data_IF_588163754734
#
_entry.id   IF_588163754734
#
_cell.length_a   1.000
_cell.length_b   1.000
_cell.length_c   1.000
_cell.angle_alpha   90.00
_cell.angle_beta   90.00
_cell.angle_gamma   90.00
#
_symmetry.space_group_name_H-M   'P 1'
#
loop_
_entity.id
_entity.type
_entity.pdbx_description
1 polymer ?
#
# COMPACT_ATOMS: atom_id res chain seq x y z
N UNK A 1 12.11 13.63 -4.04
CA UNK A 1 10.87 13.15 -3.71
C UNK A 1 9.83 13.36 -4.76
N UNK A 2 10.25 13.74 -5.96
CA UNK A 2 9.35 14.01 -7.05
C UNK A 2 9.57 12.36 -7.86
N UNK A 3 10.06 11.84 -7.90
CA UNK A 3 9.74 10.77 -8.19
C UNK A 3 9.15 9.47 -7.41
N UNK A 4 9.02 9.65 -6.20
CA UNK A 4 7.69 8.78 -5.21
C UNK A 4 6.71 9.33 -5.77
N UNK A 5 6.38 10.81 -6.04
CA UNK A 5 5.41 11.37 -6.37
C UNK A 5 4.15 10.99 -7.55
N UNK A 6 5.68 10.81 -8.54
CA UNK A 6 5.51 10.26 -10.08
C UNK A 6 4.80 8.43 -9.48
N UNK A 7 5.25 7.69 -9.31
CA UNK A 7 5.00 6.64 -8.79
C UNK A 7 3.97 6.21 -8.10
N UNK A 8 3.41 7.19 -7.31
CA UNK A 8 2.57 7.21 -6.31
C UNK A 8 1.36 7.52 -8.12
N UNK A 9 1.50 8.63 -8.55
CA UNK A 9 0.44 8.39 -10.10
C UNK A 9 0.45 7.55 -10.45
N UNK A 10 1.64 7.16 -10.78
CA UNK A 10 1.35 5.58 -11.68
C UNK A 10 0.86 4.90 -11.33
N UNK A 11 1.09 4.53 -9.64
CA UNK A 11 0.09 3.27 -9.72
C UNK A 11 -1.40 3.25 -8.74
N UNK A 12 -1.49 5.26 -8.56
CA UNK A 12 -2.90 5.65 -8.27
C UNK A 12 -3.73 5.34 -10.10
N UNK A 13 -3.15 5.59 -11.01
CA UNK A 13 -3.49 5.49 -12.29
C UNK A 13 -3.78 3.89 -12.91
N UNK A 14 -2.73 3.30 -12.54
CA UNK A 14 -2.89 1.80 -12.80
C UNK A 14 -4.04 1.51 -11.69
N UNK A 15 -3.72 1.94 -10.51
CA UNK A 15 -5.51 1.03 -9.67
C UNK A 15 -6.94 1.00 -10.35
N UNK A 16 -7.33 2.10 -11.42
CA UNK A 16 -7.92 1.85 -12.13
C UNK A 16 -8.56 0.40 -12.81
N UNK A 17 -7.95 0.34 -13.81
CA UNK A 17 -6.84 -1.01 -14.16
C UNK A 17 -7.12 -2.29 -13.10
N UNK A 18 -6.43 -2.34 -12.29
CA UNK A 18 -6.76 -3.18 -11.02
C UNK A 18 -8.24 -3.34 -10.82
N UNK A 19 -9.05 -2.49 -9.78
CA UNK A 19 -9.79 -2.70 -9.67
C UNK A 19 -11.39 -2.68 -10.36
N UNK A 20 -11.06 -1.62 -11.41
CA UNK A 20 -12.34 -1.75 -12.25
C UNK A 20 -12.03 -2.99 -13.37
N UNK A 21 -11.21 -3.34 -14.02
CA UNK A 21 -10.47 -4.84 -14.76
C UNK A 21 -11.10 -5.97 -13.81
N UNK A 22 -11.05 -5.87 -12.45
CA UNK A 22 -11.55 -7.37 -11.76
C UNK A 22 -12.90 -7.45 -12.18
N UNK A 23 -14.48 -6.41 -12.79
CA UNK A 23 -15.50 -6.46 -13.18
C UNK A 23 -15.09 -8.05 -14.07
N UNK A 24 -14.09 -7.53 -14.81
CA UNK A 24 -14.07 -9.00 -15.71
C UNK A 24 -14.26 -8.58 -17.13
N UNK A 25 -15.21 -8.40 -17.46
CA UNK A 25 -15.97 -7.82 -18.69
C UNK A 25 -16.91 -6.53 -18.42
N UNK A 26 -17.21 -5.65 -19.81
CA UNK A 26 -18.47 -5.11 -19.99
C UNK A 26 -19.25 -5.76 -21.45
N UNK A 27 -20.11 -6.34 -20.64
CA UNK A 27 -21.06 -6.75 -22.26
C UNK A 27 -22.67 -6.21 -21.82
N UNK A 28 -22.53 -5.15 -20.69
CA UNK A 28 -23.97 -4.86 -20.92
C UNK A 28 -23.88 -3.69 -19.72
N UNK A 29 -24.99 -2.98 -19.65
CA UNK A 29 -25.38 -1.74 -18.97
C UNK A 29 -25.03 -1.91 -17.54
N UNK A 30 -25.12 -3.20 -16.83
CA UNK A 30 -25.25 -3.60 -15.69
C UNK A 30 -24.06 -3.62 -15.16
N UNK A 31 -22.57 -4.37 -15.96
CA UNK A 31 -21.27 -4.28 -15.90
C UNK A 31 -20.70 -2.85 -16.22
N UNK A 32 -21.57 -2.23 -17.04
CA UNK A 32 -20.78 -0.84 -17.48
C UNK A 32 -20.85 -0.26 -16.55
N UNK A 33 -21.93 -0.21 -15.27
CA UNK A 33 -22.38 1.06 -14.21
C UNK A 33 -21.19 0.47 -13.40
N UNK A 34 -20.94 -0.71 -12.87
CA UNK A 34 -20.57 -1.55 -12.06
C UNK A 34 -19.30 -0.62 -12.00
N UNK A 35 -18.44 -1.29 -13.20
CA UNK A 35 -16.69 -0.53 -13.25
C UNK A 35 -16.83 0.73 -13.57
N UNK A 36 -17.65 2.00 -13.67
CA UNK A 36 -18.00 3.46 -13.33
C UNK A 36 -18.10 3.12 -11.70
N UNK A 37 -18.69 2.66 -11.01
CA UNK A 37 -19.14 2.74 -9.51
C UNK A 37 -17.17 1.97 -8.78
N UNK A 38 -16.91 1.13 -9.32
CA UNK A 38 -15.88 0.86 -9.18
C UNK A 38 -14.79 2.10 -8.93
N UNK A 39 -14.46 2.59 -9.97
CA UNK A 39 -13.56 3.75 -10.53
C UNK A 39 -13.86 4.89 -9.61
N UNK A 40 -14.77 4.94 -9.62
CA UNK A 40 -15.64 6.17 -8.57
C UNK A 40 -14.77 5.90 -7.21
N UNK A 41 -15.44 4.86 -6.57
CA UNK A 41 -14.65 4.29 -5.51
C UNK A 41 -13.58 4.14 -5.08
N UNK A 42 -12.58 3.79 -5.80
CA UNK A 42 -11.39 3.68 -6.06
C UNK A 42 -10.96 4.91 -5.60
N UNK A 43 -10.72 5.96 -6.84
CA UNK A 43 -10.65 7.59 -6.68
C UNK A 43 -10.59 8.27 -5.44
N UNK A 44 -12.54 7.72 -4.80
CA UNK A 44 -12.76 8.64 -3.85
C UNK A 44 -11.71 8.06 -2.87
N UNK A 45 -11.99 7.13 -2.19
CA UNK A 45 -11.44 6.17 -1.27
C UNK A 45 -9.35 6.69 -1.43
N UNK A 46 -8.71 6.52 -2.14
CA UNK A 46 -7.50 7.27 -2.38
C UNK A 46 -7.24 8.95 -1.93
N UNK A 47 -8.11 9.25 -2.74
CA UNK A 47 -8.42 10.74 -2.03
C UNK A 47 -8.65 10.98 -0.83
N UNK A 48 -9.55 10.09 -0.03
CA UNK A 48 -9.35 10.70 1.25
C UNK A 48 -8.69 10.13 2.10
N UNK A 49 -8.15 9.41 1.42
CA UNK A 49 -7.08 8.73 2.47
C UNK A 49 -5.45 9.78 2.34
N UNK A 50 -5.58 10.46 1.28
CA UNK A 50 -4.35 11.10 1.26
C UNK A 50 -4.62 12.57 2.29
N UNK A 51 -5.98 12.99 2.33
CA UNK A 51 -6.14 14.01 3.39
C UNK A 51 -6.56 13.39 4.00
N UNK A 52 -6.95 12.48 4.67
CA UNK A 52 -7.03 11.71 6.23
C UNK A 52 -5.69 11.83 6.94
N UNK A 53 -4.51 11.57 5.77
CA UNK A 53 -2.50 11.62 6.34
C UNK A 53 -2.64 12.82 6.35
N UNK A 54 -2.16 13.89 5.39
CA UNK A 54 -2.32 15.31 5.20
C UNK A 54 -2.79 15.75 7.03
N UNK A 55 -3.82 15.51 7.26
CA UNK A 55 -4.80 15.91 8.58
C UNK A 55 -4.12 15.45 9.64
N UNK A 56 -4.03 14.11 9.49
CA UNK A 56 -3.05 13.46 10.88
C UNK A 56 -2.02 13.93 11.26
N UNK A 57 -1.16 14.45 10.27
CA UNK A 57 0.00 14.60 10.18
C UNK A 57 0.35 16.28 10.67
N UNK A 58 -0.61 17.23 10.24
CA UNK A 58 -1.05 18.47 10.88
C UNK A 58 -1.38 18.51 12.05
N UNK A 59 -2.51 17.61 12.91
CA UNK A 59 -2.67 18.00 14.17
C UNK A 59 -1.96 16.67 14.95
N UNK A 60 -0.72 16.02 14.15
CA UNK A 60 0.09 15.58 15.40
C UNK A 60 1.63 16.17 15.26
N UNK A 61 1.94 16.51 14.04
CA UNK A 61 3.26 17.05 14.37
C UNK A 61 3.37 19.15 13.96
N UNK A 62 2.23 19.30 13.00
CA UNK A 62 2.15 21.11 13.01
C UNK A 62 2.94 20.75 11.40
N UNK A 63 3.37 19.39 10.64
CA UNK A 63 3.66 19.42 9.31
C UNK A 63 3.00 19.02 8.24
N UNK A 64 3.01 19.43 7.66
CA UNK A 64 2.92 18.40 5.94
C UNK A 64 3.60 17.25 5.87
N UNK A 65 3.71 16.06 5.71
CA UNK A 65 4.47 15.15 5.42
C UNK A 65 4.13 14.75 3.83
N UNK A 66 5.08 14.63 2.94
CA UNK A 66 4.50 14.43 1.36
C UNK A 66 4.92 13.02 1.70
N UNK A 67 5.74 11.89 2.21
CA UNK A 67 5.56 10.54 2.32
C UNK A 67 4.41 9.85 2.71
N UNK A 68 4.07 10.13 4.12
CA UNK A 68 2.97 9.77 5.06
C UNK A 68 1.46 10.34 4.05
N UNK A 69 1.41 11.08 3.12
CA UNK A 69 0.23 11.62 2.10
C UNK A 69 0.41 11.12 1.28
N UNK A 70 1.70 10.12 0.53
CA UNK A 70 1.07 9.06 -0.67
C UNK A 70 0.98 8.00 -0.29
N UNK A 71 1.71 7.51 1.41
CA UNK A 71 0.94 6.32 1.66
C UNK A 71 -0.11 6.41 2.19
N UNK A 72 -0.65 7.26 2.18
CA UNK A 72 -2.14 7.61 2.85
C UNK A 72 -3.04 7.38 1.38
N UNK A 73 -2.49 7.99 0.29
CA UNK A 73 -3.13 8.00 -0.41
C UNK A 73 -2.95 6.24 -1.16
N UNK A 74 -2.18 5.65 -1.39
CA UNK A 74 -2.17 3.99 -1.18
C UNK A 74 -2.70 3.53 -0.48
N UNK A 75 -2.44 3.40 0.89
CA UNK A 75 -3.24 2.98 1.87
C UNK A 75 -5.30 3.32 1.98
N UNK A 76 -5.77 4.36 1.36
CA UNK A 76 -7.09 4.06 0.57
C UNK A 76 -7.11 3.30 -0.45
N UNK A 77 -6.43 3.40 -1.41
CA UNK A 77 -6.75 2.01 -2.87
C UNK A 77 -6.47 0.54 -1.77
N UNK A 78 -5.26 0.12 -1.39
CA UNK A 78 -5.09 -1.09 -0.70
C UNK A 78 -6.53 -1.51 -0.19
N UNK A 79 -6.91 -0.45 0.96
CA UNK A 79 -7.99 -0.60 1.92
C UNK A 79 -9.61 -1.19 0.79
N UNK A 80 -9.94 -0.39 -0.16
CA UNK A 80 -10.87 -0.28 -1.33
C UNK A 80 -10.91 -1.99 -1.94
N UNK A 81 -9.68 -1.91 -2.56
CA UNK A 81 -9.49 -3.23 -3.66
C UNK A 81 -9.96 -4.27 -2.76
N UNK A 82 -10.68 -4.66 -1.36
CA UNK A 82 -10.61 -5.70 -0.68
C UNK A 82 -12.53 -6.28 -1.41
N UNK A 83 -13.10 -4.77 -1.43
CA UNK A 83 -14.39 -5.04 -2.16
C UNK A 83 -14.96 -3.91 -2.55
N UNK A 84 -14.39 -3.32 -3.87
CA UNK A 84 -14.35 -2.09 -4.57
C UNK A 84 -15.69 -1.74 -5.07
N UNK A 85 -16.57 -2.51 -5.40
CA UNK A 85 -18.02 -2.65 -5.48
C UNK A 85 -19.07 -2.11 -4.85
N UNK A 86 -19.25 -3.34 -3.86
CA UNK A 86 -20.31 -3.16 -3.01
C UNK A 86 -19.86 -1.48 -2.22
N UNK A 87 -19.36 -1.15 -1.32
CA UNK A 87 -19.71 -0.21 -0.83
C UNK A 87 -20.52 1.47 -1.83
N UNK A 88 -20.97 1.72 -1.25
CA UNK A 88 -21.21 3.08 -1.32
C UNK A 88 -20.33 4.53 -1.90
N UNK A 89 -20.40 5.17 -2.42
CA UNK A 89 -19.17 6.22 -2.93
C UNK A 89 -18.97 7.12 -1.13
N UNK A 90 -19.82 7.31 -0.25
CA UNK A 90 -19.24 8.07 0.96
C UNK A 90 -18.68 6.44 1.28
N UNK A 91 -19.29 5.78 1.86
CA UNK A 91 -18.70 4.34 2.65
C UNK A 91 -17.25 3.96 1.94
N UNK A 92 -17.02 4.64 0.49
CA UNK A 92 -15.33 4.49 0.01
C UNK A 92 -14.58 5.63 0.74
N UNK A 93 -15.20 6.73 0.55
CA UNK A 93 -14.84 7.68 1.54
C UNK A 93 -14.38 7.83 2.48
N UNK A 94 -15.07 6.95 3.63
CA UNK A 94 -15.06 7.12 4.93
C UNK A 94 -13.86 5.43 4.87
N UNK A 95 -13.50 4.53 4.27
CA UNK A 95 -13.25 3.56 3.98
C UNK A 95 -11.48 3.93 3.54
N UNK A 96 -10.84 4.77 2.83
CA UNK A 96 -10.28 5.33 2.06
C UNK A 96 -9.51 6.56 3.46
N UNK A 97 -10.14 7.58 4.14
CA UNK A 97 -10.07 8.35 5.25
C UNK A 97 -9.45 7.42 6.43
N UNK A 98 -10.11 6.73 7.01
CA UNK A 98 -9.52 5.32 8.39
C UNK A 98 -8.37 4.88 7.80
N UNK A 99 -8.29 4.22 6.65
CA UNK A 99 -6.85 3.74 6.28
C UNK A 99 -5.78 4.67 5.96
N UNK A 100 -6.10 5.77 5.87
CA UNK A 100 -4.94 7.18 5.50
C UNK A 100 -4.46 7.70 6.74
N UNK A 101 -5.21 7.51 7.88
CA UNK A 101 -5.15 7.47 9.19
C UNK A 101 -4.36 6.43 9.92
N UNK A 102 -4.84 5.47 9.62
CA UNK A 102 -4.07 4.00 9.75
C UNK A 102 -2.93 3.85 10.10
N UNK A 103 -2.44 4.00 8.52
CA UNK A 103 -1.22 4.29 8.03
C UNK A 103 -0.28 4.91 8.61
N UNK A 104 -0.59 5.94 9.12
CA UNK A 104 0.22 6.64 9.48
C UNK A 104 1.00 6.72 10.80
N UNK A 105 -0.18 6.29 11.83
CA UNK A 105 0.51 5.32 13.03
C UNK A 105 1.02 4.18 12.83
N UNK A 106 0.74 3.08 11.85
CA UNK A 106 1.59 2.55 11.69
C UNK A 106 2.75 2.02 11.83
N UNK A 107 2.93 2.92 10.63
CA UNK A 107 4.45 3.13 10.44
C UNK A 107 5.00 3.66 11.57
N UNK A 108 4.56 4.60 12.25
CA UNK A 108 5.34 5.15 13.11
C UNK A 108 5.41 3.76 14.62
N UNK A 109 4.34 3.42 14.78
CA UNK A 109 4.58 2.22 15.44
C UNK A 109 5.36 0.88 14.83
N UNK A 110 5.37 0.74 13.68
CA UNK A 110 6.75 -0.39 13.14
C UNK A 110 8.28 0.34 13.34
N UNK A 111 8.58 1.73 13.10
CA UNK A 111 9.17 2.47 13.34
C UNK A 111 10.13 2.01 15.15
N UNK A 112 8.56 2.37 16.44
CA UNK A 112 9.19 2.03 17.64
C UNK A 112 9.58 0.94 17.93
N UNK A 113 9.02 -0.36 17.69
CA UNK A 113 9.52 -1.45 17.62
C UNK A 113 10.36 -1.81 16.87
N UNK A 114 11.31 -1.28 16.17
CA UNK A 114 12.55 -0.89 15.61
C UNK A 114 12.64 -2.40 14.15
N UNK A 115 11.20 -2.24 13.74
CA UNK A 115 11.18 -3.04 12.18
C UNK A 115 11.21 -2.25 11.28
N UNK A 116 12.27 -2.51 10.35
CA UNK A 116 12.92 -1.33 9.45
C UNK A 116 11.83 -1.81 8.20
N UNK A 117 10.58 -1.18 8.15
CA UNK A 117 9.92 -0.97 7.06
C UNK A 117 9.87 0.34 5.84
N UNK A 118 11.08 -0.11 5.00
CA UNK A 118 11.48 1.46 4.45
C UNK A 118 10.86 1.94 3.79
N UNK A 119 9.91 1.94 3.20
CA UNK A 119 9.16 2.24 2.13
C UNK A 119 7.28 2.19 2.72
N UNK A 120 7.69 1.59 3.85
CA UNK A 120 5.76 1.22 5.06
C UNK A 120 5.16 0.65 3.77
N UNK A 121 5.97 -0.92 3.13
CA UNK A 121 4.79 -1.99 2.48
C UNK A 121 4.38 -2.45 3.51
N UNK A 122 4.68 -3.03 4.93
CA UNK A 122 3.83 -3.52 5.83
C UNK A 122 2.71 -2.69 6.08
N UNK A 123 2.61 -1.35 6.76
CA UNK A 123 1.76 -0.49 6.49
C UNK A 123 0.99 -0.48 6.09
N UNK A 124 1.15 -0.47 4.25
CA UNK A 124 -0.09 0.18 3.48
C UNK A 124 -0.74 -0.75 3.14
N UNK A 125 0.04 -2.45 2.67
CA UNK A 125 -0.50 -3.36 2.35
C UNK A 125 -1.22 -4.58 3.29
N UNK A 126 0.01 -4.69 4.03
CA UNK A 126 -0.40 -5.42 5.46
C UNK A 126 -1.50 -5.21 6.19
N UNK A 127 -1.42 -4.16 6.90
CA UNK A 127 -2.08 -3.12 8.05
C UNK A 127 -3.34 -2.57 7.29
N UNK A 128 -3.53 -2.08 6.33
CA UNK A 128 -4.66 -1.08 5.14
C UNK A 128 -5.15 -2.53 5.05
N UNK A 129 -4.89 -3.50 4.30
CA UNK A 129 -5.49 -4.56 3.28
C UNK A 129 -5.85 -5.18 4.58
N UNK A 130 -5.20 -5.73 5.75
CA UNK A 130 -6.23 -6.42 6.67
C UNK A 130 -7.58 -5.63 7.22
N UNK A 131 -7.56 -4.34 7.21
CA UNK A 131 -8.27 -3.39 7.67
C UNK A 131 -9.46 -3.13 6.68
N UNK A 132 -9.04 -3.60 5.08
CA UNK A 132 -9.50 -3.46 4.15
C UNK A 132 -10.52 -4.91 4.37
N UNK A 133 -10.17 -5.94 4.21
CA UNK A 133 -10.69 -7.13 4.83
C UNK A 133 -11.50 -7.21 5.60
N UNK A 134 -11.37 -6.50 6.79
CA UNK A 134 -12.66 -6.42 7.95
C UNK A 134 -13.89 -5.43 7.71
N UNK A 135 -13.62 -4.48 6.99
CA UNK A 135 -14.62 -3.62 6.25
C UNK A 135 -15.59 -4.13 5.34
N UNK A 136 -15.24 -5.20 4.58
CA UNK A 136 -16.30 -5.64 3.51
C UNK A 136 -17.15 -6.64 3.95
N UNK A 137 -17.32 -7.15 5.33
CA UNK A 137 -18.71 -7.62 5.52
C UNK A 137 -19.64 -6.32 6.34
N UNK A 138 -19.20 -4.77 6.41
CA UNK A 138 -20.38 -4.25 6.54
C UNK A 138 -20.77 -3.56 5.12
N UNK A 139 -20.35 -3.90 3.73
CA UNK A 139 -21.02 -3.30 2.76
C UNK A 139 -21.49 -4.51 1.81
N UNK A 140 -21.12 -5.61 2.17
CA UNK A 140 -21.30 -6.59 1.15
C UNK A 140 -22.40 -7.81 1.97
N UNK A 141 -23.57 -7.85 2.38
CA UNK A 141 -24.28 -8.82 2.71
C UNK A 141 -23.64 -10.38 2.54
N UNK A 142 -23.23 -11.10 1.18
CA UNK A 142 -22.14 -11.94 1.16
C UNK A 142 -21.56 -12.39 1.86
N UNK A 143 -20.73 -11.15 2.32
CA UNK A 143 -19.28 -11.51 3.46
C UNK A 143 -19.43 -11.82 4.77
N UNK A 144 -18.56 -12.21 5.45
CA UNK A 144 -18.83 -12.74 6.61
C UNK A 144 -17.44 -12.53 7.21
N UNK A 145 -17.28 -11.60 8.53
CA UNK A 145 -16.18 -11.79 9.27
C UNK A 145 -15.15 -12.96 9.32
N UNK A 146 -15.58 -14.00 9.82
CA UNK A 146 -15.37 -15.16 9.44
C UNK A 146 -14.52 -15.90 8.77
N UNK A 147 -14.62 -15.68 7.49
CA UNK A 147 -14.97 -15.84 6.13
C UNK A 147 -13.67 -15.01 5.64
N UNK A 148 -13.74 -13.73 6.34
CA UNK A 148 -12.60 -12.95 5.68
C UNK A 148 -11.18 -13.28 6.99
N UNK A 149 -11.76 -13.25 8.08
CA UNK A 149 -10.43 -13.41 8.64
C UNK A 149 -9.74 -15.06 8.71
N UNK A 150 -10.36 -16.03 8.45
CA UNK A 150 -9.93 -17.12 8.03
C UNK A 150 -8.92 -17.08 6.39
N UNK A 151 -9.37 -16.25 5.20
CA UNK A 151 -8.98 -16.27 4.13
C UNK A 151 -7.54 -15.42 4.74
N UNK A 152 -7.86 -14.15 5.56
CA UNK A 152 -6.58 -13.85 5.79
C UNK A 152 -5.41 -14.50 6.44
N UNK A 153 -6.20 -15.10 7.78
CA UNK A 153 -4.96 -16.12 8.36
C UNK A 153 -4.30 -17.38 6.49
N UNK A 154 -4.97 -18.02 6.37
CA UNK A 154 -4.53 -18.73 4.92
C UNK A 154 -3.51 -18.12 4.11
N UNK A 155 -3.73 -16.65 3.77
CA UNK A 155 -2.54 -15.76 3.05
C UNK A 155 -1.75 -15.70 3.79
N UNK A 156 -1.81 -14.90 4.73
CA UNK A 156 -0.62 -14.89 5.73
C UNK A 156 0.01 -15.80 6.40
N UNK A 157 -0.46 -16.89 6.73
CA UNK A 157 0.30 -18.33 6.99
C UNK A 157 0.94 -18.65 5.80
N UNK A 158 0.16 -18.51 4.99
CA UNK A 158 1.22 -19.59 3.25
C UNK A 158 1.73 -18.26 2.89
N UNK A 159 2.18 -17.01 2.74
CA UNK A 159 2.85 -16.27 2.48
C UNK A 159 3.95 -16.30 3.15
N UNK A 160 4.11 -15.97 4.68
CA UNK A 160 5.16 -15.76 5.42
C UNK A 160 5.97 -16.95 5.21
N UNK A 161 5.27 -18.56 5.84
CA UNK A 161 5.89 -19.87 5.85
C UNK A 161 6.80 -19.84 4.54
N UNK A 162 5.91 -19.82 2.94
CA UNK A 162 6.55 -19.87 1.98
C UNK A 162 7.76 -19.10 1.44
N UNK A 163 7.78 -17.69 2.13
CA UNK A 163 8.56 -16.31 2.13
C UNK A 163 9.76 -16.93 2.54
N UNK A 164 9.68 -17.44 4.11
CA UNK A 164 10.83 -17.71 4.91
C UNK A 164 11.46 -18.99 4.80
N UNK A 165 10.43 -19.89 3.77
CA UNK A 165 11.52 -20.87 3.30
C UNK A 165 12.16 -20.31 2.31
N UNK A 166 12.30 -19.99 1.27
CA UNK A 166 12.52 -19.40 -0.21
C UNK A 166 13.61 -18.58 -0.22
N UNK A 167 13.39 -17.43 1.27
CA UNK A 167 14.31 -16.84 1.84
C UNK A 167 15.60 -17.36 2.77
N UNK A 168 15.20 -18.55 2.85
CA UNK A 168 15.78 -19.54 3.80
C UNK A 168 16.84 -20.12 2.85
N UNK A 169 16.21 -20.28 1.94
CA UNK A 169 16.96 -21.22 1.38
C UNK A 169 18.13 -20.21 0.54
N UNK A 170 17.96 -19.35 -0.01
CA UNK A 170 18.80 -18.08 -0.98
C UNK A 170 20.05 -17.92 0.04
N UNK A 171 19.52 -17.72 1.21
CA UNK A 171 20.06 -17.24 2.51
C UNK A 171 21.25 -18.07 2.66
N UNK A 172 20.77 -19.16 2.54
CA UNK A 172 21.82 -20.37 2.78
C UNK A 172 22.87 -20.76 1.31
N UNK A 173 22.53 -20.56 0.46
CA UNK A 173 22.99 -21.09 -0.90
C UNK A 173 23.59 -19.59 -1.54
N UNK A 174 23.29 -18.51 -1.78
CA UNK A 174 24.22 -17.55 -2.47
C UNK A 174 24.08 -15.85 -1.65
N UNK A 175 23.22 -15.83 -0.26
CA UNK A 175 23.06 -14.77 0.84
C UNK A 175 22.43 -13.93 0.25
N UNK A 176 21.65 -13.22 0.93
CA UNK A 176 20.40 -12.18 0.44
C UNK A 176 20.76 -11.09 0.96
N UNK A 177 21.66 -10.31 1.50
CA UNK A 177 21.86 -9.28 2.03
C UNK A 177 23.56 -8.57 1.25
N UNK A 178 24.31 -7.26 0.97
CA UNK A 178 25.22 -7.54 0.86
C UNK A 178 26.24 -7.12 2.07
N UNK A 179 27.44 -6.81 1.71
CA UNK A 179 28.02 -7.01 3.05
C UNK A 179 27.90 -5.56 3.61
N UNK A 180 28.89 -4.94 4.88
CA UNK A 180 28.04 -3.88 5.59
C UNK A 180 29.23 -3.18 4.65
N UNK A 181 30.62 -3.30 4.03
CA UNK A 181 31.09 -2.04 3.46
C UNK A 181 30.28 -1.81 2.17
N UNK A 182 29.94 -2.76 1.25
CA UNK A 182 28.88 -2.43 0.22
C UNK A 182 27.77 -1.59 0.20
N UNK A 183 26.71 -1.91 1.84
CA UNK A 183 25.81 -1.01 2.04
C UNK A 183 26.25 0.20 2.32
N UNK A 184 27.23 0.37 2.90
CA UNK A 184 27.82 2.03 3.08
C UNK A 184 28.30 2.89 2.41
N UNK A 185 28.66 2.04 0.97
CA UNK A 185 29.07 2.27 0.06
C UNK A 185 28.17 3.10 -0.94
N UNK A 186 26.82 1.79 -1.06
CA UNK A 186 25.85 2.17 -1.73
C UNK A 186 25.58 1.65 -3.21
N UNK A 187 24.10 0.71 -3.21
CA UNK A 187 24.15 -0.01 -4.29
C UNK A 187 24.71 0.41 -5.80
N UNK A 188 24.41 1.55 -5.88
CA UNK A 188 24.65 2.11 -7.34
C UNK A 188 26.05 1.96 -7.58
N UNK A 189 27.18 1.87 -6.64
CA UNK A 189 28.42 2.20 -6.89
C UNK A 189 29.01 0.66 -7.26
N UNK A 190 28.17 -0.34 -6.33
CA UNK A 190 28.98 -1.76 -6.29
C UNK A 190 27.92 -2.29 -7.74
N UNK A 191 26.85 -2.19 -7.56
CA UNK A 191 25.55 -3.16 -8.86
C UNK A 191 25.76 -2.00 -10.45
N UNK A 192 25.81 -0.83 -9.83
CA UNK A 192 26.20 -0.41 -11.72
C UNK A 192 27.56 0.22 -12.00
N UNK A 193 28.26 0.45 -10.69
CA UNK A 193 29.39 0.80 -11.30
C UNK A 193 29.04 2.41 -10.99
N UNK A 194 28.57 3.15 -11.21
CA UNK A 194 28.23 4.48 -11.00
C UNK A 194 27.02 5.10 -9.86
N UNK A 195 27.54 6.23 -9.28
CA UNK A 195 26.46 7.00 -8.52
C UNK A 195 25.37 7.33 -9.44
N UNK A 196 23.75 7.72 -8.36
CA UNK A 196 23.01 7.49 -9.35
C UNK A 196 22.85 9.10 -9.73
N UNK A 197 23.32 9.89 -8.58
CA UNK A 197 23.47 11.36 -8.59
C UNK A 197 25.12 11.87 -8.89
N UNK A 198 25.50 12.05 -9.76
CA UNK A 198 27.02 12.28 -10.05
C UNK A 198 27.24 13.36 -9.46
N UNK A 199 26.52 14.63 -9.84
CA UNK A 199 25.93 15.97 -9.70
C UNK A 199 26.29 16.05 -8.17
N UNK A 200 25.96 15.49 -7.44
CA UNK A 200 25.62 15.99 -5.92
C UNK A 200 26.71 15.66 -5.40
N UNK A 201 27.54 14.35 -5.93
CA UNK A 201 29.22 14.19 -5.13
C UNK A 201 30.11 15.63 -5.30
N UNK A 202 29.98 15.99 -3.74
CA UNK A 202 30.96 17.03 -4.01
C UNK A 202 32.76 16.09 -3.89
N UNK A 203 33.28 16.60 -5.41
CA UNK A 203 34.79 16.07 -5.22
C UNK A 203 35.37 16.42 -4.20
N UNK A 204 35.79 15.87 -3.13
CA UNK A 204 36.68 16.17 -1.90
C UNK A 204 38.06 16.51 -2.90
#
# INVERSE_FOLDING_TARGET
MPLATLGTFILWFGWFGFNGGSQLMVSDFENATAVGQIFLNTNAAAAAGAIAALLVCKTTWGKADLTMILNGALAGLVAITADPLSPSPLAAVSIGAVAGAIVVFSIVGFDKIKIDDPVGAISVHGVCGFFGLMVVPLNNADATFGAQLLGAAVIFGWVFLASLAVWGVLKATMGIRVTEEEEIEGMDIHDCGIGAYPEFMTVK
#
